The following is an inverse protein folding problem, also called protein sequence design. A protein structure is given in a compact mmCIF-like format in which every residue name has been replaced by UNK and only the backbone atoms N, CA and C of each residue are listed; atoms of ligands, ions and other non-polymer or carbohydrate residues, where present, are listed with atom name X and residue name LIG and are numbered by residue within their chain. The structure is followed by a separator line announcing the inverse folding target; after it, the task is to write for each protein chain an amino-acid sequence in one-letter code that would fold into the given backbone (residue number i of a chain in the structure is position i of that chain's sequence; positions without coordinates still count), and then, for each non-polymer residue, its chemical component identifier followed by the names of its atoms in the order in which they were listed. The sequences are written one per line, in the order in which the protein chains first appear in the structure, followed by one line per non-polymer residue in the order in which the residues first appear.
data_IF_420427129063
#
_entry.id   IF_420427129063
#
_cell.length_a   1.000
_cell.length_b   1.000
_cell.length_c   1.000
_cell.angle_alpha   90.00
_cell.angle_beta   90.00
_cell.angle_gamma   90.00
#
_symmetry.space_group_name_H-M   'P 1'
#
loop_
_entity.id
_entity.type
_entity.pdbx_description
1 polymer ?
#
# COMPACT_ATOMS: atom_id res chain seq x y z
N UNK A 1 -8.55 43.17 -43.95
CA UNK A 1 -7.25 42.43 -43.23
C UNK A 1 -7.93 41.15 -42.40
N UNK A 2 -7.58 39.82 -42.61
CA UNK A 2 -7.90 38.59 -42.41
C UNK A 2 -8.17 38.59 -40.68
N UNK A 3 -9.10 38.12 -40.05
CA UNK A 3 -9.76 38.44 -38.72
C UNK A 3 -9.35 37.19 -37.75
N UNK A 4 -8.13 37.32 -37.51
CA UNK A 4 -7.51 35.79 -36.71
C UNK A 4 -8.42 35.81 -34.89
N UNK A 5 -9.03 34.73 -34.87
CA UNK A 5 -9.35 34.50 -33.18
C UNK A 5 -7.73 34.18 -32.76
N UNK A 6 -7.05 35.43 -31.94
CA UNK A 6 -5.84 35.15 -31.33
C UNK A 6 -6.02 34.49 -29.84
N UNK A 7 -7.03 34.31 -29.37
CA UNK A 7 -7.56 33.70 -28.56
C UNK A 7 -7.52 31.85 -28.80
N UNK A 8 -8.25 31.45 -29.57
CA UNK A 8 -8.45 30.04 -30.23
C UNK A 8 -6.88 30.06 -30.32
N UNK A 9 -6.48 30.62 -31.31
CA UNK A 9 -4.54 29.93 -31.68
C UNK A 9 -3.93 30.06 -30.40
N UNK A 10 -3.85 30.88 -30.11
CA UNK A 10 -3.14 30.72 -28.47
C UNK A 10 -3.49 29.63 -27.87
N UNK A 11 -4.73 29.16 -27.49
CA UNK A 11 -5.17 28.04 -26.58
C UNK A 11 -4.73 26.48 -27.18
N UNK A 12 -4.73 27.10 -28.56
CA UNK A 12 -4.28 25.59 -29.42
C UNK A 12 -2.55 25.59 -29.81
N UNK A 13 -1.73 27.20 -29.52
CA UNK A 13 -0.46 26.58 -29.41
C UNK A 13 -0.40 26.25 -27.56
N UNK A 14 -0.50 26.57 -27.25
CA UNK A 14 -0.51 26.24 -25.93
C UNK A 14 -0.70 24.43 -25.35
N UNK A 15 -2.04 24.22 -25.97
CA UNK A 15 -2.08 22.62 -25.74
C UNK A 15 -1.65 22.11 -26.34
N UNK A 16 -1.34 21.90 -28.21
CA UNK A 16 -0.94 21.08 -28.77
C UNK A 16 0.71 20.80 -28.68
N UNK A 17 1.12 20.48 -29.96
CA UNK A 17 2.18 19.43 -29.86
C UNK A 17 3.83 20.35 -30.49
N UNK A 18 2.84 21.67 -30.81
CA UNK A 18 4.06 22.61 -31.31
C UNK A 18 5.23 23.28 -30.60
N UNK A 19 6.44 23.06 -30.92
CA UNK A 19 7.61 23.55 -29.30
C UNK A 19 8.31 25.08 -30.00
N UNK A 20 7.85 25.71 -31.38
CA UNK A 20 7.90 27.00 -31.35
C UNK A 20 7.11 27.70 -32.47
N UNK A 21 7.08 28.87 -31.95
CA UNK A 21 6.25 29.52 -33.00
C UNK A 21 6.21 29.67 -34.01
N UNK A 22 7.38 28.99 -34.90
CA UNK A 22 8.05 29.18 -36.36
C UNK A 22 7.09 28.03 -36.65
N UNK A 23 7.18 26.99 -35.70
CA UNK A 23 6.33 25.65 -36.65
C UNK A 23 4.94 25.66 -36.46
N UNK A 24 4.64 26.24 -35.28
CA UNK A 24 2.78 27.03 -35.25
C UNK A 24 2.26 27.84 -36.32
N UNK A 25 3.58 28.66 -36.75
CA UNK A 25 3.45 29.52 -37.94
C UNK A 25 3.06 28.97 -39.35
N UNK A 26 3.71 28.34 -39.54
CA UNK A 26 3.91 27.26 -40.99
C UNK A 26 2.48 25.92 -40.85
N UNK A 27 2.36 25.36 -40.09
CA UNK A 27 1.00 24.84 -39.15
C UNK A 27 -0.48 25.73 -39.63
N UNK A 28 -0.04 27.20 -39.12
CA UNK A 28 -1.65 27.77 -39.43
C UNK A 28 -1.61 28.52 -40.68
N UNK A 29 -0.68 28.51 -41.55
CA UNK A 29 0.22 29.26 -43.01
C UNK A 29 0.04 31.02 -42.27
N UNK A 30 0.15 31.20 -40.97
CA UNK A 30 0.85 32.49 -40.49
C UNK A 30 1.98 32.75 -41.24
N UNK A 31 2.16 34.30 -41.48
CA UNK A 31 3.16 34.94 -41.21
C UNK A 31 4.30 34.71 -39.98
N UNK A 32 5.05 34.38 -40.18
CA UNK A 32 5.73 33.96 -38.48
C UNK A 32 6.34 35.62 -37.86
N UNK A 33 6.67 36.48 -39.02
CA UNK A 33 7.24 38.03 -38.60
C UNK A 33 5.43 38.56 -37.59
N UNK A 34 4.87 38.38 -38.20
CA UNK A 34 3.16 38.81 -37.62
C UNK A 34 2.69 37.75 -36.68
N UNK A 35 2.44 37.17 -36.58
CA UNK A 35 2.82 36.09 -35.49
C UNK A 35 3.31 36.21 -33.87
N UNK A 36 4.77 36.12 -34.63
CA UNK A 36 6.14 36.52 -33.44
C UNK A 36 5.70 38.14 -33.09
N UNK A 37 5.46 38.94 -33.13
CA UNK A 37 4.84 40.54 -32.90
C UNK A 37 3.02 39.92 -31.97
N UNK A 38 2.57 39.13 -32.55
CA UNK A 38 0.98 38.91 -31.15
C UNK A 38 1.53 38.00 -30.61
N UNK A 39 1.93 37.21 -30.49
CA UNK A 39 2.47 35.69 -29.70
C UNK A 39 3.59 35.76 -28.98
N UNK A 40 3.84 37.24 -28.27
CA UNK A 40 5.17 37.52 -27.61
C UNK A 40 4.69 37.11 -25.72
N UNK A 41 5.33 36.75 -25.39
CA UNK A 41 5.27 35.37 -23.78
C UNK A 41 4.58 34.58 -24.18
N UNK A 42 4.18 33.79 -25.44
CA UNK A 42 3.19 32.61 -25.34
C UNK A 42 4.03 30.98 -25.16
N UNK A 43 5.61 31.29 -25.66
CA UNK A 43 6.44 30.38 -25.24
C UNK A 43 6.73 30.05 -23.94
N UNK A 44 6.93 31.20 -23.17
CA UNK A 44 7.18 30.91 -21.73
C UNK A 44 6.06 30.73 -20.97
N UNK A 45 4.89 31.54 -21.14
CA UNK A 45 3.50 30.67 -20.83
C UNK A 45 3.77 29.34 -21.01
N UNK A 46 3.37 28.79 -22.41
CA UNK A 46 3.63 27.47 -22.81
C UNK A 46 4.77 26.49 -21.41
N UNK A 47 6.20 26.83 -21.85
CA UNK A 47 6.71 26.02 -20.96
C UNK A 47 6.69 26.49 -19.43
N UNK A 48 5.85 27.58 -18.95
CA UNK A 48 5.44 27.56 -17.29
C UNK A 48 4.44 26.53 -17.35
N UNK A 49 3.28 26.70 -18.48
CA UNK A 49 2.29 25.98 -18.17
C UNK A 49 2.19 24.25 -17.91
N UNK A 50 3.42 23.73 -18.89
CA UNK A 50 4.46 22.54 -19.25
C UNK A 50 4.73 21.96 -17.87
N UNK A 51 5.69 22.92 -17.27
CA UNK A 51 6.31 22.67 -15.64
C UNK A 51 5.01 22.61 -14.67
N UNK A 52 4.04 23.21 -14.70
CA UNK A 52 2.65 23.22 -13.53
C UNK A 52 2.22 21.67 -14.19
N UNK A 53 2.27 21.54 -15.59
CA UNK A 53 1.17 19.96 -15.49
C UNK A 53 2.00 18.85 -15.09
N UNK A 54 3.47 19.23 -15.24
CA UNK A 54 4.08 17.60 -14.80
C UNK A 54 4.35 17.97 -13.67
N UNK A 55 4.33 18.95 -12.87
CA UNK A 55 4.20 18.82 -11.27
C UNK A 55 2.95 18.02 -10.87
N UNK A 56 1.83 18.81 -11.15
CA UNK A 56 0.31 18.09 -10.94
C UNK A 56 0.45 16.51 -11.55
N UNK A 57 1.02 15.88 -12.31
CA UNK A 57 0.92 15.02 -12.93
C UNK A 57 2.12 13.84 -11.68
N UNK A 58 3.40 14.03 -11.83
CA UNK A 58 3.81 13.64 -10.38
C UNK A 58 3.10 13.76 -9.19
N UNK A 59 2.51 14.73 -8.65
CA UNK A 59 2.06 14.88 -7.64
C UNK A 59 0.76 14.08 -7.15
N UNK A 60 -0.16 13.93 -8.41
CA UNK A 60 -1.58 13.33 -8.69
C UNK A 60 -0.91 11.70 -8.56
N UNK A 61 0.32 11.30 -9.46
CA UNK A 61 0.83 9.83 -9.40
C UNK A 61 0.92 9.28 -8.08
N UNK A 62 1.87 9.99 -7.28
CA UNK A 62 2.04 9.69 -6.15
C UNK A 62 1.22 9.42 -4.47
N UNK A 63 0.48 10.39 -5.30
CA UNK A 63 -0.91 10.35 -4.55
C UNK A 63 -1.78 8.82 -4.51
N UNK A 64 -1.99 8.63 -6.43
CA UNK A 64 -2.28 7.28 -6.23
C UNK A 64 -1.45 6.03 -6.00
N UNK A 65 -0.04 6.13 -5.60
CA UNK A 65 0.26 4.98 -5.44
C UNK A 65 0.65 5.00 -3.95
N UNK A 66 0.57 5.98 -3.41
CA UNK A 66 -0.23 6.25 -1.68
C UNK A 66 -1.33 5.49 -1.54
N UNK A 67 -2.51 5.89 -2.28
CA UNK A 67 -3.72 5.51 -1.70
C UNK A 67 -3.86 3.76 -2.53
N UNK A 68 -3.03 3.32 -3.03
CA UNK A 68 -3.25 1.95 -3.37
C UNK A 68 -1.99 0.98 -2.41
N UNK A 69 -1.39 1.70 -1.85
CA UNK A 69 -0.36 1.12 -0.55
C UNK A 69 -0.99 1.23 0.63
N UNK A 70 -2.24 2.48 0.47
CA UNK A 70 -2.77 2.28 1.99
C UNK A 70 -4.15 1.29 1.86
N UNK A 71 -4.41 1.12 0.49
CA UNK A 71 -5.39 -0.03 0.44
C UNK A 71 -4.88 -1.18 -0.06
N UNK A 72 -3.79 -1.88 0.06
CA UNK A 72 -3.00 -3.40 -0.16
C UNK A 72 -2.92 -3.67 1.64
N UNK A 73 -2.56 -2.51 2.65
CA UNK A 73 -2.21 -2.74 3.84
C UNK A 73 -3.55 -2.88 4.87
N UNK A 74 -4.20 -2.15 4.31
CA UNK A 74 -6.02 -2.18 4.57
C UNK A 74 -6.17 -3.83 4.44
N UNK A 75 -5.87 -3.88 2.97
CA UNK A 75 -6.52 -5.74 2.68
C UNK A 75 -6.01 -6.47 3.46
N UNK A 76 -4.48 -6.45 4.07
CA UNK A 76 -3.01 -7.02 4.78
C UNK A 76 -3.84 -7.08 6.26
N UNK A 77 -3.91 -6.04 6.55
CA UNK A 77 -4.41 -6.20 8.33
C UNK A 77 -5.81 -6.90 8.17
N UNK A 78 -6.77 -6.95 7.20
CA UNK A 78 -8.04 -7.53 7.22
C UNK A 78 -7.67 -9.06 7.04
N UNK A 79 -6.84 -9.42 6.08
CA UNK A 79 -7.00 -10.98 6.11
C UNK A 79 -6.09 -11.45 7.38
N UNK A 80 -5.36 -10.42 7.75
CA UNK A 80 -4.61 -10.67 9.28
C UNK A 80 -5.48 -11.51 10.52
N UNK A 81 -6.48 -9.90 10.50
CA UNK A 81 -7.73 -10.40 11.48
C UNK A 81 -8.25 -11.75 11.11
N UNK A 82 -8.62 -11.49 9.89
CA UNK A 82 -9.15 -13.26 9.46
C UNK A 82 -8.59 -14.45 10.08
N UNK A 83 -7.21 -14.60 9.77
CA UNK A 83 -6.79 -15.33 10.01
C UNK A 83 -6.24 -15.73 11.75
N UNK A 84 -6.56 -14.63 12.54
CA UNK A 84 -6.79 -14.38 13.92
C UNK A 84 -7.94 -15.00 14.37
N UNK A 85 -9.40 -14.99 13.89
CA UNK A 85 -10.27 -15.24 14.40
C UNK A 85 -10.79 -16.71 14.32
N UNK A 86 -9.92 -17.25 12.96
CA UNK A 86 -9.73 -18.87 12.76
C UNK A 86 -9.08 -19.53 13.71
N UNK A 87 -8.14 -18.59 13.99
CA UNK A 87 -7.20 -19.28 14.95
C UNK A 87 -8.00 -19.72 15.82
N UNK A 88 -8.93 -18.12 16.74
CA UNK A 88 -9.10 -18.42 18.34
C UNK A 88 -10.35 -19.29 18.28
N UNK A 89 -11.41 -19.63 16.77
CA UNK A 89 -12.03 -20.94 16.75
C UNK A 89 -11.95 -22.00 17.35
N UNK A 90 -10.80 -22.08 16.42
CA UNK A 90 -9.53 -23.28 16.67
C UNK A 90 -9.27 -23.52 18.00
N UNK A 91 -9.21 -22.71 18.64
CA UNK A 91 -8.63 -22.54 20.02
C UNK A 91 -9.80 -23.04 20.85
N UNK A 92 -11.34 -22.71 20.52
CA UNK A 92 -12.07 -23.38 21.01
C UNK A 92 -12.87 -24.63 20.70
N UNK A 93 -12.12 -24.66 19.67
CA UNK A 93 -12.36 -26.17 19.09
C UNK A 93 -12.02 -27.36 19.97
N UNK A 94 -12.88 -28.33 21.19
CA UNK A 94 -12.22 -29.27 21.65
C UNK A 94 -11.30 -30.34 21.05
N UNK A 95 -12.34 -31.20 19.70
CA UNK A 95 -11.70 -31.79 18.85
C UNK A 95 -10.11 -31.65 18.58
N UNK A 96 -9.82 -30.15 18.26
CA UNK A 96 -8.68 -29.38 18.06
C UNK A 96 -7.81 -29.59 18.72
N UNK A 97 -7.74 -28.79 20.18
CA UNK A 97 -6.88 -28.70 20.82
C UNK A 97 -7.02 -29.60 22.51
N UNK A 98 -8.13 -30.84 22.05
CA UNK A 98 -7.74 -32.08 23.04
C UNK A 98 -7.53 -33.43 22.15
N UNK A 99 -6.83 -34.13 22.67
CA UNK A 99 -6.46 -35.33 22.28
C UNK A 99 -7.66 -36.52 22.50
N UNK A 100 -7.90 -37.76 21.83
CA UNK A 100 -9.10 -38.31 22.12
C UNK A 100 -9.16 -38.78 23.35
N UNK A 101 -7.97 -38.69 24.15
CA UNK A 101 -7.90 -39.45 25.43
C UNK A 101 -8.86 -38.65 26.38
N UNK A 102 -8.83 -36.92 26.11
CA UNK A 102 -9.18 -35.20 26.49
C UNK A 102 -7.90 -34.92 27.20
N UNK A 103 -6.60 -35.21 26.99
CA UNK A 103 -5.49 -34.41 27.46
C UNK A 103 -5.16 -33.02 26.10
N UNK A 104 -4.34 -31.80 26.84
CA UNK A 104 -4.18 -30.99 25.61
C UNK A 104 -3.14 -31.69 24.36
N UNK A 105 -3.65 -31.23 23.51
CA UNK A 105 -2.85 -31.64 22.10
C UNK A 105 -1.98 -30.18 21.86
N UNK A 106 -0.51 -30.72 22.54
CA UNK A 106 0.36 -29.53 22.42
C UNK A 106 1.15 -29.34 21.68
N UNK A 107 0.75 -30.20 20.17
CA UNK A 107 1.05 -30.54 18.66
C UNK A 107 0.42 -29.42 18.28
N UNK A 108 -0.80 -29.43 18.46
CA UNK A 108 -1.89 -28.19 17.98
C UNK A 108 -1.48 -26.71 18.41
N UNK A 109 -1.32 -26.90 20.00
CA UNK A 109 -1.23 -25.51 20.63
C UNK A 109 -0.09 -25.00 19.85
N UNK A 110 0.95 -25.26 19.63
CA UNK A 110 2.15 -24.79 19.09
C UNK A 110 1.64 -24.64 17.60
N UNK A 111 1.38 -25.10 16.78
CA UNK A 111 1.01 -24.51 15.54
C UNK A 111 0.35 -22.97 15.32
N UNK A 112 -1.03 -23.41 16.23
CA UNK A 112 -1.61 -22.21 16.47
C UNK A 112 -0.96 -21.14 17.36
N UNK A 113 -0.02 -21.30 17.99
CA UNK A 113 1.17 -20.16 18.35
C UNK A 113 1.58 -20.02 17.25
N UNK A 114 2.29 -20.45 16.40
CA UNK A 114 3.22 -20.35 15.64
C UNK A 114 2.35 -19.13 14.33
N UNK A 115 0.95 -19.97 14.33
CA UNK A 115 0.43 -19.02 13.39
C UNK A 115 -0.27 -17.46 13.65
N UNK A 116 -0.54 -17.19 15.06
CA UNK A 116 -0.50 -15.58 15.78
C UNK A 116 0.43 -14.95 15.94
N UNK A 117 1.43 -15.75 16.03
CA UNK A 117 3.04 -14.95 15.95
C UNK A 117 3.04 -14.22 14.50
N UNK A 118 2.98 -14.90 12.97
CA UNK A 118 3.44 -15.04 11.94
C UNK A 118 1.66 -13.56 11.86
N UNK A 119 0.70 -13.81 12.39
CA UNK A 119 -0.48 -12.85 11.98
C UNK A 119 0.18 -11.15 12.89
N UNK A 120 0.75 -11.18 13.89
CA UNK A 120 1.11 -10.43 14.50
C UNK A 120 2.30 -9.52 13.90
N UNK A 121 3.19 -10.39 13.18
CA UNK A 121 4.49 -9.77 12.55
C UNK A 121 3.99 -9.26 11.33
N UNK A 122 2.72 -9.81 10.56
CA UNK A 122 2.20 -9.47 9.05
C UNK A 122 1.82 -7.67 9.50
N UNK A 123 0.98 -8.06 10.72
CA UNK A 123 0.38 -6.57 11.12
C UNK A 123 0.96 -5.48 11.28
N UNK A 124 1.99 -5.64 12.32
CA UNK A 124 3.03 -4.88 12.38
C UNK A 124 3.88 -4.20 10.97
N UNK A 125 4.46 -4.89 10.25
CA UNK A 125 4.63 -4.98 9.06
C UNK A 125 3.85 -3.61 7.78
N UNK A 126 2.61 -4.51 7.95
CA UNK A 126 1.47 -3.91 7.22
C UNK A 126 0.93 -2.14 7.51
N UNK A 127 1.50 -1.84 9.05
CA UNK A 127 0.97 -0.98 9.92
C UNK A 127 2.59 -0.14 9.65
N UNK A 128 3.81 -0.26 9.10
CA UNK A 128 4.73 0.23 9.24
C UNK A 128 5.67 0.44 11.24
N UNK A 129 5.14 -0.37 11.60
CA UNK A 129 5.44 -0.44 13.18
C UNK A 129 6.86 -1.05 13.23
N UNK A 130 7.60 -2.27 12.20
CA UNK A 130 8.44 -2.83 12.54
C UNK A 130 9.67 -2.35 11.18
N UNK A 131 10.76 -1.43 11.41
CA UNK A 131 11.72 -1.21 10.61
C UNK A 131 12.46 -2.15 11.26
N UNK A 132 12.76 -3.56 10.59
CA UNK A 132 14.19 -4.00 10.29
C UNK A 132 14.71 -5.16 11.11
N UNK A 133 14.38 -6.25 11.73
CA UNK A 133 15.10 -7.30 12.14
C UNK A 133 14.95 -7.49 13.85
N UNK A 134 13.59 -8.18 14.13
CA UNK A 134 13.94 -8.80 15.42
C UNK A 134 13.83 -10.23 16.22
N UNK A 135 14.21 -10.34 17.01
CA UNK A 135 15.22 -12.24 16.69
C UNK A 135 14.14 -12.42 18.51
N UNK A 136 12.82 -11.67 18.67
CA UNK A 136 11.81 -12.38 20.06
C UNK A 136 11.34 -14.05 19.62
N UNK A 137 11.50 -14.59 18.41
CA UNK A 137 10.69 -15.95 17.72
C UNK A 137 11.21 -16.98 18.57
N UNK A 138 12.81 -17.29 19.23
CA UNK A 138 12.56 -18.32 20.07
C UNK A 138 12.40 -18.21 21.50
N UNK A 139 12.28 -16.67 21.96
CA UNK A 139 11.75 -17.02 23.39
C UNK A 139 10.43 -17.20 23.51
N UNK A 140 10.18 -16.71 22.75
CA UNK A 140 8.55 -16.92 22.76
C UNK A 140 7.50 -18.39 22.60
N UNK A 141 8.32 -18.89 21.97
CA UNK A 141 7.97 -20.38 21.80
C UNK A 141 8.36 -20.92 22.81
N UNK A 142 9.57 -20.23 23.46
CA UNK A 142 10.13 -21.41 24.89
C UNK A 142 9.52 -21.54 26.09
N UNK A 143 8.70 -20.29 26.21
CA UNK A 143 7.55 -19.85 26.93
C UNK A 143 6.60 -20.48 26.95
N UNK A 144 5.86 -20.39 25.79
CA UNK A 144 4.52 -21.47 25.84
C UNK A 144 4.88 -22.83 25.75
N UNK A 145 5.99 -23.55 25.60
CA UNK A 145 6.65 -24.74 25.76
C UNK A 145 6.05 -25.43 27.08
N UNK A 146 6.76 -24.21 28.07
CA UNK A 146 6.86 -24.12 29.46
C UNK A 146 5.33 -24.18 30.34
N UNK A 147 4.70 -23.40 30.18
CA UNK A 147 3.40 -23.33 30.03
C UNK A 147 2.32 -24.26 29.97
N UNK A 148 2.31 -24.80 28.74
CA UNK A 148 2.04 -26.02 28.32
C UNK A 148 2.12 -27.43 29.28
N UNK A 149 3.12 -27.63 29.37
CA UNK A 149 3.70 -28.36 30.22
C UNK A 149 3.50 -28.56 31.55
N UNK A 150 2.96 -27.39 32.56
CA UNK A 150 2.79 -27.11 33.78
C UNK A 150 1.36 -27.08 34.21
N UNK A 151 0.68 -27.22 33.03
CA UNK A 151 -1.07 -27.57 32.51
C UNK A 151 -1.25 -28.63 32.90
N UNK A 152 -0.58 -29.74 31.43
CA UNK A 152 -0.24 -31.02 31.90
C UNK A 152 0.04 -31.47 33.35
N UNK A 153 0.67 -31.26 33.79
CA UNK A 153 1.12 -31.73 35.03
C UNK A 153 0.05 -31.69 36.01
N UNK A 154 0.11 -30.94 36.29
CA UNK A 154 -1.73 -30.19 37.16
C UNK A 154 -2.55 -31.16 37.18
N UNK A 155 -3.02 -31.42 35.83
CA UNK A 155 -4.48 -31.78 35.46
C UNK A 155 -3.95 -33.86 35.51
N UNK A 156 -2.88 -34.04 35.71
CA UNK A 156 -2.43 -35.66 35.81
C UNK A 156 -2.47 -35.76 37.33
N UNK A 157 -2.08 -34.54 38.11
CA UNK A 157 -1.67 -34.97 39.71
C UNK A 157 -3.87 -34.44 40.85
N UNK A 158 -4.56 -34.13 40.03
CA UNK A 158 -5.79 -33.92 40.00
C UNK A 158 -6.90 -35.10 39.97
N UNK A 159 -6.28 -36.09 39.10
CA UNK A 159 -7.05 -37.16 38.36
C UNK A 159 -6.77 -38.49 39.93
N UNK A 160 -5.53 -38.28 40.38
CA UNK A 160 -5.24 -39.35 41.31
C UNK A 160 -5.67 -38.98 42.86
N UNK A 161 -6.96 -38.60 43.02
CA UNK A 161 -6.88 -37.82 44.61
C UNK A 161 -8.10 -38.27 44.56
#
# INVERSE_FOLDING_TARGET
MPYYDWESLKREFMLGEFKTLKEFAEAKNISYGFLRNRAKGWTQEKRQLSKTKNQLVVEKTLQKQIEKASDYNTLHVKFWDRLLDLVWQALHDEKTIKTKDGKINIYALEKLALVVERVQKGQRLALGLDDKKDTGNEELLQRMREIVQAINEVNDVTVLN
#
